data_IF_619225028007
#
_entry.id   IF_619225028007
#
_cell.length_a   1.000
_cell.length_b   1.000
_cell.length_c   1.000
_cell.angle_alpha   90.00
_cell.angle_beta   90.00
_cell.angle_gamma   90.00
#
_symmetry.space_group_name_H-M   'P 1'
#
loop_
_entity.id
_entity.type
_entity.pdbx_description
1 polymer ?
#
# COMPACT_ATOMS: atom_id res chain seq x y z
N UNK A 1 33.42 28.31 45.15
CA UNK A 1 33.65 27.00 44.03
C UNK A 1 32.61 26.11 44.22
N UNK A 2 31.37 25.98 45.64
CA UNK A 2 30.27 25.14 45.64
C UNK A 2 29.21 25.72 45.05
N UNK A 3 28.96 26.64 44.66
CA UNK A 3 27.75 26.78 43.56
C UNK A 3 27.82 26.91 42.73
N UNK A 4 28.31 26.26 41.66
CA UNK A 4 28.49 26.19 40.39
C UNK A 4 28.28 24.79 40.27
N UNK A 5 28.08 23.55 40.74
CA UNK A 5 27.74 22.02 40.27
C UNK A 5 26.56 22.15 40.73
N UNK A 6 25.62 22.62 41.92
CA UNK A 6 23.96 23.05 41.69
C UNK A 6 23.23 23.34 40.23
N UNK A 7 23.85 24.38 39.46
CA UNK A 7 23.29 25.42 38.81
C UNK A 7 22.97 23.51 37.39
N UNK A 8 23.97 22.86 37.35
CA UNK A 8 24.52 21.89 36.27
C UNK A 8 23.35 20.81 36.27
N UNK A 9 22.46 20.82 37.38
CA UNK A 9 21.83 19.11 37.90
C UNK A 9 20.24 20.00 37.41
N UNK A 10 20.12 20.96 37.09
CA UNK A 10 18.50 21.65 36.62
C UNK A 10 17.56 21.68 35.60
N UNK A 11 18.82 21.01 34.00
CA UNK A 11 18.56 20.86 32.90
C UNK A 11 18.39 19.29 32.32
N UNK A 12 17.76 18.33 33.00
CA UNK A 12 17.89 16.94 32.45
C UNK A 12 16.77 16.54 32.18
N UNK A 13 15.48 17.37 32.56
CA UNK A 13 13.89 16.97 32.61
C UNK A 13 12.83 17.63 32.22
N UNK A 14 13.34 17.61 30.43
CA UNK A 14 12.22 17.94 29.76
C UNK A 14 12.72 17.60 28.39
N UNK A 15 12.16 16.23 28.03
CA UNK A 15 11.99 16.09 26.66
C UNK A 15 11.29 14.25 26.89
N UNK A 16 9.98 14.25 27.42
CA UNK A 16 9.16 13.57 27.37
C UNK A 16 8.36 13.78 26.92
N UNK A 17 7.98 14.74 25.67
CA UNK A 17 7.03 14.96 24.65
C UNK A 17 6.05 13.54 24.10
N UNK A 18 5.02 13.20 24.43
CA UNK A 18 4.08 12.35 24.13
C UNK A 18 4.29 12.92 22.65
N UNK A 19 4.48 11.94 21.81
CA UNK A 19 4.28 12.17 20.48
C UNK A 19 2.49 12.29 20.31
N UNK A 20 2.22 13.26 20.19
CA UNK A 20 0.99 13.72 19.68
C UNK A 20 0.89 12.65 18.41
N UNK A 21 -0.13 12.07 18.63
CA UNK A 21 -0.66 11.41 17.45
C UNK A 21 -1.32 12.51 16.72
N UNK A 22 -0.88 12.90 15.52
CA UNK A 22 -1.55 14.07 15.04
C UNK A 22 -2.76 13.38 14.38
N UNK A 23 -4.42 14.06 14.66
CA UNK A 23 -5.44 13.51 14.16
C UNK A 23 -5.40 14.36 13.28
N UNK A 24 -5.61 13.38 12.03
CA UNK A 24 -5.86 13.79 10.56
C UNK A 24 -6.82 14.95 10.43
N UNK A 25 -6.58 15.16 9.17
CA UNK A 25 -8.09 16.72 8.90
C UNK A 25 -8.95 16.18 7.70
N UNK A 26 -9.43 16.77 7.26
CA UNK A 26 -10.05 16.81 5.86
C UNK A 26 -8.94 17.11 4.88
N UNK A 27 -8.01 18.22 4.79
CA UNK A 27 -7.33 18.42 4.03
C UNK A 27 -5.92 17.52 3.97
N UNK A 28 -5.49 16.71 5.26
CA UNK A 28 -4.92 15.39 4.66
C UNK A 28 -5.33 14.16 4.08
N UNK A 29 -6.77 14.23 4.30
CA UNK A 29 -7.54 13.11 3.23
C UNK A 29 -7.45 13.68 1.67
N UNK A 30 -7.80 14.54 1.54
CA UNK A 30 -8.00 15.32 0.02
C UNK A 30 -6.35 15.39 -0.42
N UNK A 31 -5.28 15.58 0.31
CA UNK A 31 -3.90 15.40 -0.21
C UNK A 31 -3.61 13.74 -0.66
N UNK A 32 -3.94 12.76 0.36
CA UNK A 32 -3.77 11.08 0.87
C UNK A 32 -4.47 10.61 -0.79
N UNK A 33 -5.95 11.03 -1.08
CA UNK A 33 -6.69 10.81 -2.24
C UNK A 33 -6.19 11.16 -3.73
N UNK A 34 -5.61 12.27 -3.55
CA UNK A 34 -5.15 13.00 -4.88
C UNK A 34 -3.42 12.07 -5.16
N UNK A 35 -2.74 12.04 -4.32
CA UNK A 35 -1.78 10.97 -4.33
C UNK A 35 -2.02 9.80 -4.91
N UNK A 36 -2.77 9.35 -4.35
CA UNK A 36 -3.79 7.95 -5.53
C UNK A 36 -4.03 7.86 -6.53
N UNK A 37 -4.70 8.68 -6.93
CA UNK A 37 -4.60 9.11 -8.28
C UNK A 37 -3.52 9.35 -9.24
N UNK A 38 -2.46 10.41 -8.55
CA UNK A 38 -1.37 10.57 -9.11
C UNK A 38 -0.67 9.35 -9.34
N UNK A 39 -0.43 8.19 -8.74
CA UNK A 39 0.58 7.00 -8.61
C UNK A 39 -0.84 5.89 -9.66
N UNK A 40 -1.80 6.17 -9.18
CA UNK A 40 -2.19 4.87 -10.35
C UNK A 40 -1.98 5.92 -11.73
N UNK A 41 -2.51 7.09 -12.07
CA UNK A 41 -1.70 7.18 -13.21
C UNK A 41 -0.58 7.09 -13.90
N UNK A 42 0.77 6.77 -13.03
CA UNK A 42 1.78 6.55 -13.14
C UNK A 42 1.64 5.23 -13.25
N UNK A 43 1.27 4.71 -12.35
CA UNK A 43 2.10 3.08 -12.50
C UNK A 43 0.91 1.89 -13.22
N UNK A 44 -0.74 3.16 -13.54
CA UNK A 44 -1.80 1.74 -14.36
C UNK A 44 -1.15 1.27 -15.44
N UNK A 45 -0.71 2.48 -16.21
CA UNK A 45 0.02 1.88 -17.83
C UNK A 45 0.97 0.91 -17.51
N UNK A 46 1.57 0.68 -17.05
CA UNK A 46 2.89 -0.55 -16.73
C UNK A 46 2.07 -2.00 -16.18
N UNK A 47 1.23 -1.70 -15.29
CA UNK A 47 0.43 -3.44 -14.81
C UNK A 47 -0.44 -3.44 -15.75
N UNK A 48 -1.05 -2.84 -16.52
CA UNK A 48 -1.73 -3.33 -17.68
C UNK A 48 -1.17 -3.74 -18.70
N UNK A 49 -0.28 -3.25 -19.07
CA UNK A 49 0.54 -4.06 -20.34
C UNK A 49 1.18 -4.93 -19.51
N UNK A 50 1.88 -4.89 -18.56
CA UNK A 50 2.46 -6.57 -17.96
C UNK A 50 1.14 -7.58 -18.41
N UNK A 51 0.22 -7.18 -17.38
CA UNK A 51 -1.31 -8.53 -18.10
C UNK A 51 -1.38 -8.77 -19.14
N UNK A 52 -1.57 -7.53 -20.12
CA UNK A 52 -1.64 -7.78 -21.28
C UNK A 52 -0.87 -8.73 -22.28
N UNK A 53 0.61 -8.66 -21.43
CA UNK A 53 1.68 -9.33 -22.34
C UNK A 53 1.54 -10.63 -21.76
N UNK A 54 1.30 -10.98 -20.07
CA UNK A 54 1.15 -12.21 -20.07
C UNK A 54 -0.02 -13.35 -19.95
N UNK A 55 -1.12 -12.40 -20.57
CA UNK A 55 -2.13 -12.77 -20.95
C UNK A 55 -2.29 -13.43 -22.25
N UNK A 56 -1.41 -12.86 -23.45
CA UNK A 56 -1.16 -12.92 -24.45
C UNK A 56 -0.22 -14.16 -24.74
N UNK A 57 1.17 -13.80 -24.47
CA UNK A 57 1.96 -14.44 -24.54
C UNK A 57 2.49 -15.31 -23.01
N UNK A 58 1.66 -16.38 -23.53
CA UNK A 58 2.07 -17.34 -22.36
C UNK A 58 3.77 -17.79 -21.93
N UNK A 59 4.75 -17.33 -21.55
CA UNK A 59 5.56 -17.20 -21.04
C UNK A 59 6.66 -17.53 -20.25
N UNK A 60 7.37 -18.11 -19.80
CA UNK A 60 8.25 -17.73 -18.11
C UNK A 60 8.31 -16.74 -17.97
N UNK A 61 9.53 -15.61 -19.12
CA UNK A 61 9.82 -14.45 -19.06
C UNK A 61 8.05 -13.39 -18.33
N UNK A 62 7.48 -13.20 -19.48
CA UNK A 62 6.40 -12.81 -19.13
C UNK A 62 5.28 -13.17 -17.90
N UNK A 63 5.17 -14.45 -17.26
CA UNK A 63 5.14 -14.74 -15.89
C UNK A 63 5.60 -13.61 -15.06
N UNK A 64 7.15 -14.06 -15.09
CA UNK A 64 7.63 -13.10 -14.04
C UNK A 64 7.65 -11.99 -14.05
N UNK A 65 7.49 -11.26 -15.03
CA UNK A 65 7.44 -10.21 -15.47
C UNK A 65 5.89 -9.14 -14.52
N UNK A 66 4.82 -10.20 -14.95
CA UNK A 66 3.47 -9.58 -14.21
C UNK A 66 3.61 -10.28 -12.54
N UNK A 67 4.30 -11.28 -12.01
CA UNK A 67 4.50 -11.91 -10.97
C UNK A 67 4.68 -10.51 -9.79
N UNK A 68 5.99 -9.92 -10.60
CA UNK A 68 6.92 -8.55 -10.29
C UNK A 68 6.43 -7.54 -9.91
N UNK A 69 5.69 -7.24 -10.49
CA UNK A 69 4.60 -5.64 -10.57
C UNK A 69 3.07 -6.20 -9.82
N UNK A 70 3.03 -7.13 -10.18
CA UNK A 70 1.48 -7.62 -8.99
C UNK A 70 2.31 -7.88 -7.92
N UNK A 71 3.52 -8.32 -7.10
CA UNK A 71 3.66 -8.07 -6.13
C UNK A 71 3.45 -6.80 -5.77
N UNK A 72 4.66 -6.13 -6.29
CA UNK A 72 4.78 -4.25 -5.93
C UNK A 72 2.71 -4.07 -5.78
N UNK A 73 2.53 -4.00 -6.69
CA UNK A 73 0.92 -3.47 -7.06
C UNK A 73 -0.04 -3.95 -5.37
N UNK A 74 0.61 -5.21 -5.00
CA UNK A 74 -0.46 -5.55 -3.96
C UNK A 74 0.02 -5.37 -2.43
N UNK A 75 1.22 -4.80 -2.68
CA UNK A 75 2.00 -4.40 -1.04
C UNK A 75 1.59 -2.75 -0.93
N UNK A 76 1.45 -1.95 -2.49
CA UNK A 76 1.48 -1.13 -1.97
C UNK A 76 -0.46 -0.49 -1.79
N UNK A 77 -1.11 -1.04 -2.73
CA UNK A 77 -2.84 -1.63 -2.18
C UNK A 77 -2.86 -1.74 -1.01
N UNK A 78 -2.55 -2.48 -0.37
CA UNK A 78 -2.50 -3.01 1.36
C UNK A 78 -1.96 -1.76 2.31
N UNK A 79 -0.65 -0.92 1.96
CA UNK A 79 -0.45 0.07 2.60
C UNK A 79 -1.60 1.53 2.39
N UNK A 80 -2.00 1.24 1.46
CA UNK A 80 -2.90 2.22 0.85
C UNK A 80 -4.24 1.93 1.75
N UNK A 81 -4.88 0.66 2.08
CA UNK A 81 -5.88 0.32 2.41
C UNK A 81 -5.71 0.83 4.05
N UNK A 82 -4.54 1.04 4.65
CA UNK A 82 -4.34 0.79 5.79
C UNK A 82 -4.64 2.61 6.43
N UNK A 83 -3.85 3.16 5.72
CA UNK A 83 -3.62 5.05 5.07
C UNK A 83 -5.13 5.26 5.33
N UNK A 84 -5.86 4.79 4.16
CA UNK A 84 -7.41 4.73 4.37
C UNK A 84 -8.36 4.50 5.30
N UNK A 85 -7.95 3.55 6.67
CA UNK A 85 -8.88 3.29 7.30
C UNK A 85 -8.46 4.20 8.34
N UNK A 86 -7.39 4.82 8.62
CA UNK A 86 -7.52 6.76 9.29
C UNK A 86 -7.92 7.81 9.46
N UNK A 87 -8.80 7.78 8.40
CA UNK A 87 -9.64 8.46 7.96
C UNK A 87 -10.92 8.43 8.74
N UNK A 88 -11.17 7.20 9.21
CA UNK A 88 -12.78 6.77 9.19
C UNK A 88 -13.91 7.51 10.23
N UNK A 89 -12.86 8.24 11.31
CA UNK A 89 -13.11 8.80 12.06
C UNK A 89 -13.57 10.71 11.85
N UNK A 90 -13.20 10.72 10.25
CA UNK A 90 -13.53 12.29 9.96
C UNK A 90 -15.21 12.03 9.32
N UNK A 91 -15.79 13.16 8.97
CA UNK A 91 -16.77 13.67 8.55
C UNK A 91 -16.42 14.34 7.15
N UNK A 92 -17.21 13.89 6.03
CA UNK A 92 -16.50 14.16 4.66
C UNK A 92 -17.44 13.83 3.74
N UNK A 93 -17.05 14.21 2.31
CA UNK A 93 -18.11 14.03 1.02
C UNK A 93 -18.54 12.42 1.21
N UNK A 94 -19.96 12.19 0.40
CA UNK A 94 -20.31 11.00 -0.05
C UNK A 94 -19.13 10.25 -0.96
N UNK A 95 -18.50 11.06 -1.40
CA UNK A 95 -17.14 10.78 -3.09
C UNK A 95 -16.34 10.79 -2.43
N UNK A 96 -15.62 11.45 -1.50
CA UNK A 96 -14.57 10.62 -0.45
C UNK A 96 -14.34 9.35 0.09
N UNK A 97 -16.07 9.07 1.18
CA UNK A 97 -16.11 8.02 1.85
C UNK A 97 -16.23 6.87 1.20
N UNK A 98 -16.98 7.29 -0.21
CA UNK A 98 -17.17 5.86 -1.10
C UNK A 98 -15.31 5.38 -1.77
N UNK A 99 -14.98 6.45 -2.42
CA UNK A 99 -13.32 5.90 -2.67
C UNK A 99 -12.35 5.64 -1.58
N UNK A 100 -12.62 5.87 -0.14
CA UNK A 100 -12.15 5.34 1.23
C UNK A 100 -12.91 3.49 1.13
N UNK A 101 -14.02 3.61 0.57
CA UNK A 101 -14.31 2.32 1.35
C UNK A 101 -14.05 1.10 0.13
N UNK A 102 -13.62 1.95 -1.30
CA UNK A 102 -13.15 1.27 -2.20
C UNK A 102 -11.84 1.01 -1.95
N UNK A 103 -10.86 1.35 -1.39
CA UNK A 103 -9.51 1.20 -0.92
C UNK A 103 -9.33 0.40 0.09
N UNK A 104 -10.03 0.60 1.19
CA UNK A 104 -10.33 -0.46 1.83
C UNK A 104 -10.92 -2.37 1.67
N UNK A 105 -11.88 -1.85 1.09
CA UNK A 105 -11.88 -3.53 0.19
C UNK A 105 -11.68 -3.97 -1.05
N UNK A 106 -10.54 -3.39 -1.18
CA UNK A 106 -9.54 -3.40 -2.33
C UNK A 106 -9.23 -5.28 -2.49
N UNK A 107 -9.30 -6.68 -1.33
CA UNK A 107 -8.62 -7.27 -0.99
C UNK A 107 -10.42 -8.02 -0.63
N UNK A 108 -10.20 -9.32 -0.77
CA UNK A 108 -11.50 -10.12 -0.53
C UNK A 108 -10.63 -11.07 0.67
N UNK A 109 -9.25 -10.90 0.59
CA UNK A 109 -8.52 -11.76 1.69
C UNK A 109 -7.09 -11.02 1.49
N UNK A 110 -6.30 -10.32 2.78
CA UNK A 110 -5.42 -9.64 2.83
C UNK A 110 -4.29 -10.42 2.55
N UNK A 111 -3.74 -9.58 1.15
CA UNK A 111 -2.03 -10.47 1.28
C UNK A 111 -1.04 -10.43 2.42
N UNK A 112 -0.27 -11.25 2.03
CA UNK A 112 1.24 -11.48 3.58
C UNK A 112 1.26 -9.87 3.90
N UNK A 113 1.79 -9.56 4.52
CA UNK A 113 2.89 -8.24 5.09
C UNK A 113 3.92 -8.32 4.91
N UNK A 114 4.54 -9.38 4.87
CA UNK A 114 5.85 -10.08 4.69
C UNK A 114 6.39 -10.23 2.96
N UNK A 115 7.68 -9.23 2.42
CA UNK A 115 7.40 -9.22 0.97
C UNK A 115 7.75 -10.22 0.48
N UNK A 116 8.72 -11.53 0.81
CA UNK A 116 9.09 -12.66 0.35
C UNK A 116 7.72 -13.17 0.17
N UNK A 117 7.09 -13.37 0.91
CA UNK A 117 5.48 -14.10 0.98
C UNK A 117 4.62 -14.00 -0.03
N UNK A 118 4.88 -12.35 -0.08
CA UNK A 118 4.01 -11.62 -1.02
C UNK A 118 4.11 -11.97 -2.51
N UNK A 119 5.40 -12.10 -2.74
CA UNK A 119 6.27 -12.36 -3.92
C UNK A 119 6.13 -13.98 -4.23
N UNK A 120 6.07 -14.92 -3.41
CA UNK A 120 5.54 -15.92 -3.30
C UNK A 120 4.11 -16.76 -3.75
N UNK A 121 3.21 -15.82 -2.87
CA UNK A 121 1.30 -15.68 -3.64
C UNK A 121 1.84 -15.40 -4.73
N UNK A 122 1.76 -14.15 -5.39
CA UNK A 122 2.16 -13.64 -6.23
C UNK A 122 2.79 -14.72 -7.66
N UNK A 123 4.07 -15.65 -7.67
CA UNK A 123 3.85 -16.33 -8.23
C UNK A 123 3.49 -17.32 -8.70
N UNK A 124 2.82 -18.06 -7.71
CA UNK A 124 2.18 -19.12 -7.20
C UNK A 124 0.77 -18.85 -8.06
N UNK A 125 -0.15 -17.85 -8.07
CA UNK A 125 -1.11 -16.80 -9.02
C UNK A 125 -0.75 -17.15 -10.34
N UNK A 126 -0.06 -16.33 -10.81
CA UNK A 126 0.80 -15.98 -11.99
C UNK A 126 0.91 -17.53 -12.56
N UNK A 127 1.47 -18.29 -12.10
CA UNK A 127 1.61 -19.85 -12.39
C UNK A 127 0.72 -20.57 -12.65
N UNK A 128 -0.50 -20.49 -11.88
CA UNK A 128 -1.99 -21.06 -11.93
C UNK A 128 -2.77 -20.54 -13.19
N UNK A 129 -2.34 -19.04 -13.37
CA UNK A 129 -3.33 -18.35 -14.51
C UNK A 129 -3.00 -18.22 -15.96
N UNK A 130 -1.81 -19.01 -15.65
CA UNK A 130 -0.97 -19.38 -16.97
C UNK A 130 -0.92 -20.86 -17.40
N UNK A 131 -1.18 -21.50 -16.07
CA UNK A 131 -2.02 -23.13 -16.38
C UNK A 131 -2.99 -23.20 -17.44
N UNK A 132 -4.01 -22.25 -16.59
CA UNK A 132 -5.34 -22.25 -17.10
C UNK A 132 -5.71 -21.78 -18.26
N UNK A 133 -4.91 -20.64 -18.60
CA UNK A 133 -4.89 -19.88 -19.68
C UNK A 133 -4.05 -21.10 -21.12
N UNK A 134 -2.83 -22.06 -20.45
CA UNK A 134 -2.53 -22.73 -22.05
C UNK A 134 -3.33 -24.48 -21.85
N UNK A 135 -4.06 -24.37 -21.09
CA UNK A 135 -4.43 -25.39 -20.79
C UNK A 135 -5.67 -26.05 -21.93
N UNK A 136 -5.20 -27.33 -22.90
CA UNK A 136 -6.60 -27.70 -23.74
C UNK A 136 -7.28 -28.32 -22.87
N UNK A 137 -9.05 -27.74 -23.14
CA UNK A 137 -10.01 -28.27 -23.39
C UNK A 137 -10.27 -29.56 -24.12
N UNK A 138 -10.41 -30.79 -23.73
CA UNK A 138 -10.62 -32.04 -24.72
C UNK A 138 -12.19 -32.20 -24.37
#
# INVERSE_FOLDING_TARGET
>A
MKNFLSLILLIIVTSCVPSSEQTKTNQDLEEFLANVELENKKDGPIIYSASWISSNFITHDSQKVIADYGTKYTLKSLERSRQAAGFDHLNTSKENRRMLNILKSSFVMPPPLDGILASELSEITTKLEAMYGSGEHC
#
